data_IF_363765542513
#
_entry.id   IF_363765542513
#
_cell.length_a   1.000
_cell.length_b   1.000
_cell.length_c   1.000
_cell.angle_alpha   90.00
_cell.angle_beta   90.00
_cell.angle_gamma   90.00
#
_symmetry.space_group_name_H-M   'P 1'
#
loop_
_entity.id
_entity.type
_entity.pdbx_description
1 polymer ?
#
# COMPACT_ATOMS: atom_id res chain seq x y z
N UNK A 1 9.28 -9.62 4.29
CA UNK A 1 8.63 -8.33 4.41
C UNK A 1 9.33 -6.97 3.98
N UNK A 2 10.56 -7.17 4.00
CA UNK A 2 11.52 -5.82 3.48
C UNK A 2 10.86 -5.45 1.77
N UNK A 3 11.38 -6.51 1.27
CA UNK A 3 11.05 -6.14 -0.27
C UNK A 3 9.33 -5.27 -0.52
N UNK A 4 8.72 -5.68 0.20
CA UNK A 4 7.11 -5.19 0.13
C UNK A 4 7.18 -3.89 0.82
N UNK A 5 7.64 -3.50 1.94
CA UNK A 5 7.96 -2.26 3.03
C UNK A 5 9.09 -1.32 2.29
N UNK A 6 9.68 -1.63 1.31
CA UNK A 6 10.79 -0.96 -0.01
C UNK A 6 9.92 -0.78 -1.02
N UNK A 7 9.30 -1.53 -1.95
CA UNK A 7 8.95 -0.99 -3.21
C UNK A 7 7.09 -0.41 -2.57
N UNK A 8 6.77 -0.62 -1.90
CA UNK A 8 5.77 0.09 -1.23
C UNK A 8 6.17 1.83 -0.84
N UNK A 9 7.29 2.24 -0.07
CA UNK A 9 7.53 3.58 0.15
C UNK A 9 8.20 3.96 -1.61
N UNK A 10 8.86 3.49 -2.70
CA UNK A 10 8.80 3.68 -4.03
C UNK A 10 7.72 3.95 -4.66
N UNK A 11 7.19 3.05 -4.76
CA UNK A 11 5.45 3.07 -5.35
C UNK A 11 4.66 4.32 -4.95
N UNK A 12 4.11 4.89 -3.61
CA UNK A 12 3.65 6.04 -3.03
C UNK A 12 4.41 7.24 -2.34
N UNK A 13 5.59 7.37 -2.42
CA UNK A 13 6.56 8.35 -2.82
C UNK A 13 6.70 8.58 -1.27
N UNK A 14 7.52 9.49 -1.35
CA UNK A 14 7.81 9.95 0.48
C UNK A 14 6.90 10.58 1.59
N UNK A 15 5.87 11.21 0.73
CA UNK A 15 4.76 11.86 1.79
C UNK A 15 3.80 10.53 2.06
N UNK A 16 3.18 9.84 1.25
CA UNK A 16 2.46 8.57 1.63
C UNK A 16 2.97 7.58 2.63
N UNK A 17 4.83 7.28 2.33
CA UNK A 17 5.46 6.35 3.06
C UNK A 17 5.75 7.15 4.18
N UNK A 18 5.73 8.55 4.42
CA UNK A 18 5.89 9.05 5.65
C UNK A 18 4.29 8.96 7.00
N UNK A 19 3.61 8.57 6.04
CA UNK A 19 1.87 8.25 7.26
C UNK A 19 0.94 7.26 6.71
N UNK A 20 1.77 6.56 6.06
CA UNK A 20 1.54 4.82 6.21
C UNK A 20 2.54 3.95 6.30
N UNK A 21 2.19 2.81 6.61
CA UNK A 21 3.15 1.36 7.25
C UNK A 21 2.44 -0.03 6.62
N UNK A 22 3.23 -0.85 6.00
CA UNK A 22 2.98 -2.10 5.80
C UNK A 22 2.10 -2.79 7.31
N UNK A 23 1.08 -3.43 7.78
CA UNK A 23 0.91 -3.97 8.52
C UNK A 23 1.08 -5.26 8.60
N UNK A 24 0.19 -5.74 7.11
CA UNK A 24 0.62 -7.34 7.08
C UNK A 24 -0.06 -7.83 5.57
N UNK A 25 0.53 -8.61 4.76
CA UNK A 25 0.00 -9.59 3.93
C UNK A 25 -0.78 -10.98 3.79
N UNK A 26 -2.02 -10.87 3.22
CA UNK A 26 -2.64 -11.88 3.63
C UNK A 26 -3.52 -12.76 3.06
N UNK A 27 -3.57 -13.86 1.85
CA UNK A 27 -4.63 -13.90 0.86
C UNK A 27 -4.25 -12.87 -0.33
N UNK A 28 -2.83 -12.94 -0.65
CA UNK A 28 -3.03 -11.64 -1.32
C UNK A 28 -2.89 -10.17 -1.39
N UNK A 29 -3.92 -9.97 -0.27
CA UNK A 29 -4.46 -8.63 0.06
C UNK A 29 -3.09 -7.82 0.78
N UNK A 30 -3.10 -6.74 0.67
CA UNK A 30 -1.50 -5.90 1.44
C UNK A 30 -3.20 -4.92 2.28
N UNK A 31 -2.48 -5.20 3.62
CA UNK A 31 -2.65 -4.55 4.80
C UNK A 31 -2.14 -3.15 5.37
N UNK A 32 -2.57 -1.84 5.13
CA UNK A 32 -1.56 -0.52 5.43
C UNK A 32 -2.61 0.01 6.35
N UNK A 33 -1.64 0.51 7.55
CA UNK A 33 -2.25 1.26 7.81
C UNK A 33 -1.49 3.07 7.67
N UNK A 34 -2.68 3.40 7.96
CA UNK A 34 -2.25 4.68 7.93
C UNK A 34 -2.44 6.38 9.02
N UNK A 35 -2.08 6.97 8.94
CA UNK A 35 -2.05 8.15 10.57
C UNK A 35 -2.48 9.44 8.87
N UNK A 36 -4.21 9.42 9.99
CA UNK A 36 -4.99 10.70 9.36
C UNK A 36 -5.93 9.87 8.55
N UNK A 37 -6.90 10.35 9.08
CA UNK A 37 -8.43 9.75 8.19
C UNK A 37 -8.73 10.34 7.30
N UNK A 38 -8.29 11.24 6.97
CA UNK A 38 -8.42 12.40 5.46
C UNK A 38 -7.79 12.13 4.53
N UNK A 39 -6.54 11.07 4.73
CA UNK A 39 -5.97 10.28 3.76
C UNK A 39 -6.66 8.95 3.40
N UNK A 40 -6.97 8.48 3.44
CA UNK A 40 -7.98 7.31 3.49
C UNK A 40 -8.40 7.25 1.63
N UNK A 41 -9.37 7.94 1.65
CA UNK A 41 -10.37 8.69 0.72
C UNK A 41 -9.02 9.26 -0.57
N UNK A 42 -7.88 9.59 -0.48
CA UNK A 42 -7.03 10.09 -1.50
C UNK A 42 -6.22 8.31 -1.92
N UNK A 43 -5.99 7.76 -1.08
CA UNK A 43 -5.71 6.76 -1.22
C UNK A 43 -5.99 5.19 -2.33
N UNK A 44 -7.56 5.23 -1.57
CA UNK A 44 -8.54 4.54 -2.24
C UNK A 44 -8.78 4.83 -3.82
N UNK A 45 -8.52 6.54 -3.99
CA UNK A 45 -8.61 6.76 -5.62
C UNK A 45 -7.44 6.49 -6.44
N UNK A 46 -5.70 5.97 -5.55
CA UNK A 46 -4.97 5.74 -5.85
C UNK A 46 -4.62 4.68 -6.18
N UNK A 47 -5.21 3.19 -5.08
CA UNK A 47 -5.59 2.13 -5.03
C UNK A 47 -5.35 1.07 -6.05
N UNK A 48 -6.07 1.08 -6.99
CA UNK A 48 -5.81 0.51 -8.67
C UNK A 48 -4.41 0.81 -9.41
N UNK A 49 -4.01 2.13 -9.09
CA UNK A 49 -2.85 2.55 -9.87
C UNK A 49 -1.29 1.30 -8.72
N UNK A 50 -1.40 2.13 -7.58
CA UNK A 50 -0.40 1.56 -6.48
C UNK A 50 -0.35 -0.07 -6.84
N UNK A 51 -1.58 -0.45 -6.59
CA UNK A 51 -1.37 -2.15 -6.90
C UNK A 51 -1.16 -2.57 -8.25
N UNK A 52 -1.33 -1.63 -9.31
CA UNK A 52 -0.90 -2.16 -10.77
C UNK A 52 0.94 -1.74 -10.62
N UNK A 53 1.09 -1.29 -10.31
CA UNK A 53 2.96 -0.34 -9.93
C UNK A 53 3.26 -1.28 -9.35
N UNK A 54 2.89 -2.53 -8.28
CA UNK A 54 3.56 -3.39 -7.38
C UNK A 54 3.77 -4.52 -7.40
N UNK A 55 2.26 -4.67 -8.67
CA UNK A 55 2.55 -6.02 -9.01
C UNK A 55 3.45 -6.12 -10.21
N UNK A 56 3.70 -5.06 -11.26
CA UNK A 56 4.09 -4.88 -11.97
C UNK A 56 6.04 -5.20 -11.68
N UNK A 57 5.94 -4.21 -10.43
CA UNK A 57 7.90 -4.35 -9.75
C UNK A 57 8.10 -5.89 -9.47
N UNK A 58 6.65 -6.67 -8.96
CA UNK A 58 6.85 -8.27 -8.47
C UNK A 58 7.39 -9.22 -9.81
N UNK A 59 7.04 -8.83 -11.00
CA UNK A 59 7.11 -9.35 -12.09
C UNK A 59 5.83 -10.75 -12.02
N UNK A 60 4.72 -10.58 -11.15
CA UNK A 60 3.45 -11.39 -10.83
C UNK A 60 2.37 -10.94 -10.46
N UNK A 61 1.35 -11.52 -10.42
CA UNK A 61 0.54 -10.74 -9.52
C UNK A 61 0.33 -11.51 -8.06
N UNK A 62 1.09 -10.50 -7.17
CA UNK A 62 1.18 -10.40 -6.13
C UNK A 62 0.15 -10.11 -5.07
N UNK A 63 -0.44 -9.37 -5.42
CA UNK A 63 -1.87 -8.41 -5.05
C UNK A 63 -2.78 -8.67 -5.96
N UNK A 64 -3.74 -8.63 -5.09
CA UNK A 64 -5.41 -8.55 -5.80
C UNK A 64 -6.23 -7.37 -5.00
N UNK A 65 -5.45 -7.17 -3.60
CA UNK A 65 -6.29 -5.67 -3.12
C UNK A 65 -5.08 -5.13 -2.27
N UNK A 66 -5.83 -4.02 -1.43
CA UNK A 66 -5.50 -3.46 -0.62
C UNK A 66 -6.17 -2.46 0.19
N UNK A 67 -6.13 -2.72 1.51
CA UNK A 67 -6.95 -2.21 2.79
C UNK A 67 -6.30 -1.31 3.26
N UNK A 68 -7.05 -0.16 3.24
CA UNK A 68 -6.19 1.00 4.45
C UNK A 68 -7.19 0.73 5.87
N UNK A 69 -6.24 0.85 6.79
CA UNK A 69 -6.83 1.05 7.94
C UNK A 69 -6.49 2.14 8.93
N UNK A 70 -7.27 3.18 9.55
CA UNK A 70 -6.80 3.68 9.98
C UNK A 70 -5.99 3.55 11.42
N UNK A 71 -5.08 4.46 11.99
CA UNK A 71 -4.20 4.30 13.11
C UNK A 71 -5.32 5.26 13.78
N UNK A 72 -5.73 4.88 15.24
CA UNK A 72 -6.20 6.13 16.13
C UNK A 72 -5.35 6.62 16.76
#
# INVERSE_FOLDING_TARGET
>A
MEWLTYHWNLVVGKEIAGISSIDNMTRKILYVRVKGKEWVPVLDSLKKKILQEINSRAGEALLNGIVFKTVA
#
